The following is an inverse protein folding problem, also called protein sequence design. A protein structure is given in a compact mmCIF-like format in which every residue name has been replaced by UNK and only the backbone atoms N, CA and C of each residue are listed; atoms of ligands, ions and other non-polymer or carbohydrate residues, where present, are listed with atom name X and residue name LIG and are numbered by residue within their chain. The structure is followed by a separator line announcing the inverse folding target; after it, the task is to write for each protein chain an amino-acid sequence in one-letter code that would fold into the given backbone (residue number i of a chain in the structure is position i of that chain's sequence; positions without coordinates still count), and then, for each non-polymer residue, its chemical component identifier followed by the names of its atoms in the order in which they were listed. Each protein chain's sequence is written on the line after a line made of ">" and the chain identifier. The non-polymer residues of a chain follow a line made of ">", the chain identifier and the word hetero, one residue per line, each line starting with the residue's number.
data_IF_485439514402
#
_entry.id   IF_485439514402
#
_cell.length_a   1.000
_cell.length_b   1.000
_cell.length_c   1.000
_cell.angle_alpha   90.00
_cell.angle_beta   90.00
_cell.angle_gamma   90.00
#
_symmetry.space_group_name_H-M   'P 1'
#
loop_
_entity.id
_entity.type
_entity.pdbx_description
1 polymer ?
#
# COMPACT_ATOMS: atom_id res chain seq x y z
N UNK A 1 32.42 16.95 -21.82
CA UNK A 1 31.42 16.99 -21.24
C UNK A 1 31.61 17.36 -19.82
N UNK A 2 31.80 18.59 -19.67
CA UNK A 2 32.13 19.39 -18.32
C UNK A 2 30.34 19.58 -17.50
N UNK A 3 30.09 18.90 -16.55
CA UNK A 3 28.66 18.99 -16.02
C UNK A 3 28.76 20.60 -15.74
N UNK A 4 27.64 21.28 -15.24
CA UNK A 4 27.57 22.62 -15.09
C UNK A 4 27.53 22.79 -13.83
N UNK A 5 28.15 23.99 -13.06
CA UNK A 5 27.72 24.01 -11.36
C UNK A 5 26.46 23.80 -11.07
N UNK A 6 25.85 24.12 -11.60
CA UNK A 6 23.80 23.52 -11.17
C UNK A 6 23.66 22.42 -10.93
N UNK A 7 24.36 21.55 -11.80
CA UNK A 7 23.78 19.70 -12.06
C UNK A 7 24.59 19.11 -10.35
N UNK A 8 25.22 19.59 -9.95
CA UNK A 8 25.92 19.23 -8.91
C UNK A 8 25.28 19.91 -7.46
N UNK A 9 24.02 21.13 -8.04
CA UNK A 9 23.55 21.31 -6.88
C UNK A 9 22.41 20.78 -6.31
N UNK A 10 21.67 20.21 -7.79
CA UNK A 10 20.60 19.55 -7.94
C UNK A 10 20.77 18.25 -7.54
N UNK A 11 21.82 17.57 -7.41
CA UNK A 11 22.43 16.36 -7.11
C UNK A 11 22.55 16.10 -5.49
N UNK A 12 23.39 17.02 -5.09
CA UNK A 12 23.22 17.66 -3.67
C UNK A 12 21.98 17.31 -2.63
N UNK A 13 20.82 18.31 -3.27
CA UNK A 13 19.91 18.28 -2.93
C UNK A 13 18.94 17.33 -2.93
N UNK A 14 19.24 15.92 -4.07
CA UNK A 14 18.09 15.02 -4.21
C UNK A 14 19.00 13.97 -3.40
N UNK A 15 20.13 13.85 -3.13
CA UNK A 15 21.04 12.99 -1.84
C UNK A 15 20.71 13.74 -0.30
N UNK A 16 20.44 14.58 -0.56
CA UNK A 16 19.95 15.43 1.40
C UNK A 16 18.71 15.24 1.56
N UNK A 17 17.69 15.24 0.39
CA UNK A 17 16.15 14.64 0.34
C UNK A 17 16.17 13.17 0.32
N UNK A 18 17.11 12.46 -0.23
CA UNK A 18 16.83 11.08 0.17
C UNK A 18 17.60 10.33 1.56
N UNK A 19 18.40 11.66 2.21
CA UNK A 19 18.87 11.43 3.57
C UNK A 19 18.29 12.21 4.23
N UNK A 20 16.95 12.77 4.21
CA UNK A 20 15.81 13.14 5.22
C UNK A 20 14.75 11.81 4.98
N UNK A 21 14.81 10.87 3.77
CA UNK A 21 13.86 9.93 3.95
C UNK A 21 14.66 8.87 4.74
N UNK A 22 15.46 8.81 5.41
CA UNK A 22 15.92 8.02 6.63
C UNK A 22 15.14 8.36 7.53
N UNK A 23 13.57 8.65 7.97
CA UNK A 23 12.77 8.77 8.51
C UNK A 23 11.34 8.42 7.92
N UNK A 24 10.11 8.26 9.00
CA UNK A 24 8.81 8.15 9.02
C UNK A 24 8.50 8.66 7.55
N UNK A 25 9.03 9.62 6.53
CA UNK A 25 8.34 10.36 5.74
C UNK A 25 8.45 9.44 4.83
N UNK A 26 9.53 8.49 4.19
CA UNK A 26 9.03 7.94 3.22
C UNK A 26 8.16 7.04 3.10
N UNK A 27 7.84 6.06 3.91
CA UNK A 27 6.11 5.57 4.90
C UNK A 27 5.30 6.27 4.61
N UNK A 28 5.39 7.58 5.04
CA UNK A 28 3.96 8.62 5.10
C UNK A 28 3.76 8.70 3.72
N UNK A 29 5.10 9.44 2.86
CA UNK A 29 4.25 9.90 0.98
C UNK A 29 3.96 8.45 0.75
N UNK A 30 4.23 7.22 0.59
CA UNK A 30 3.81 6.25 0.18
C UNK A 30 2.21 5.85 1.09
N UNK A 31 1.89 5.96 2.18
CA UNK A 31 0.18 6.10 2.57
C UNK A 31 -0.30 7.37 1.44
N UNK A 32 0.13 8.24 1.30
CA UNK A 32 -0.42 9.59 0.83
C UNK A 32 -0.33 9.23 -0.59
N UNK A 33 0.36 8.62 -1.40
CA UNK A 33 0.23 8.26 -2.22
C UNK A 33 -1.07 7.09 -2.69
N UNK A 34 -0.60 6.31 -1.94
CA UNK A 34 -1.85 5.14 -2.10
C UNK A 34 -3.44 6.44 -1.63
N UNK A 35 -3.20 6.49 -0.95
CA UNK A 35 -5.16 7.13 -1.17
C UNK A 35 -5.15 7.82 -1.83
N UNK A 36 -4.52 8.12 -2.67
CA UNK A 36 -4.75 8.88 -4.27
C UNK A 36 -4.74 7.89 -5.13
N UNK A 37 -4.27 6.91 -5.33
CA UNK A 37 -4.47 5.33 -6.04
C UNK A 37 -5.50 4.95 -5.73
N UNK A 38 -6.16 4.97 -4.37
CA UNK A 38 -7.55 4.17 -4.37
C UNK A 38 -8.53 5.14 -4.85
N UNK A 39 -8.51 6.34 -4.46
CA UNK A 39 -9.45 7.22 -5.28
C UNK A 39 -9.21 6.93 -6.73
N UNK A 40 -8.31 7.37 -7.42
CA UNK A 40 -8.20 6.90 -9.08
C UNK A 40 -8.72 5.75 -9.18
N UNK A 41 -8.66 4.16 -8.81
CA UNK A 41 -9.08 3.19 -9.17
C UNK A 41 -10.91 2.94 -8.72
N UNK A 42 -11.31 3.88 -8.32
CA UNK A 42 -12.74 4.15 -8.06
C UNK A 42 -13.69 3.86 -6.18
N UNK A 43 -11.85 4.19 -5.32
CA UNK A 43 -12.30 3.53 -4.41
C UNK A 43 -11.71 4.78 -3.31
N UNK A 44 -12.92 5.99 -3.56
CA UNK A 44 -12.90 7.23 -2.73
C UNK A 44 -12.42 7.10 -1.46
N UNK A 45 -13.56 6.22 -0.73
CA UNK A 45 -14.13 5.57 0.52
C UNK A 45 -13.10 5.07 1.42
N UNK A 46 -12.04 4.26 0.78
CA UNK A 46 -11.07 3.80 1.74
C UNK A 46 -10.33 4.82 3.09
N UNK A 47 -10.59 4.49 3.98
CA UNK A 47 -9.82 5.10 5.12
C UNK A 47 -8.97 4.19 5.57
N UNK A 48 -7.82 4.41 6.47
CA UNK A 48 -6.62 3.92 7.36
C UNK A 48 -6.37 4.55 8.24
N UNK A 49 -5.60 3.71 9.14
CA UNK A 49 -4.96 3.76 10.56
C UNK A 49 -3.57 3.55 10.66
N UNK A 50 -2.58 3.35 11.65
CA UNK A 50 -1.60 2.76 11.59
C UNK A 50 -0.64 3.56 12.49
N UNK A 51 0.92 3.04 12.59
CA UNK A 51 1.90 3.65 13.11
C UNK A 51 3.21 4.10 12.07
N UNK A 52 3.18 5.22 12.18
CA UNK A 52 4.35 5.25 11.70
C UNK A 52 5.67 4.75 11.82
N UNK A 53 5.94 4.98 12.80
CA UNK A 53 6.85 4.48 13.81
C UNK A 53 7.28 2.71 13.71
N UNK A 54 6.36 1.85 13.85
CA UNK A 54 6.68 1.06 13.30
C UNK A 54 6.23 0.37 11.57
N UNK A 55 6.00 1.69 10.83
CA UNK A 55 5.35 1.13 9.36
C UNK A 55 4.18 -0.15 8.76
N UNK A 56 3.36 0.96 10.14
CA UNK A 56 2.07 -0.39 9.82
C UNK A 56 0.74 0.35 9.17
N UNK A 57 0.37 0.06 8.75
CA UNK A 57 -0.77 0.59 8.17
C UNK A 57 -2.41 -0.57 8.08
N UNK A 58 -3.24 -0.13 8.61
CA UNK A 58 -4.75 -0.57 7.99
C UNK A 58 -5.37 -0.24 7.70
N UNK A 59 -5.88 -0.87 6.50
CA UNK A 59 -7.17 0.00 5.53
C UNK A 59 -8.45 -0.50 6.34
N UNK A 60 -9.37 0.15 5.88
CA UNK A 60 -10.71 -0.03 6.46
C UNK A 60 -11.41 0.03 4.67
N UNK A 61 -11.93 -1.08 4.27
CA UNK A 61 -12.56 -0.60 3.05
C UNK A 61 -13.87 -1.27 3.18
N UNK A 62 -15.20 -0.87 2.07
CA UNK A 62 -16.11 -1.34 1.97
C UNK A 62 -16.29 -1.79 0.48
N UNK A 63 -16.57 -3.39 0.40
CA UNK A 63 -16.71 -4.58 -0.43
C UNK A 63 -18.11 -4.76 -0.75
N UNK A 64 -18.40 -4.66 -1.74
CA UNK A 64 -19.55 -5.57 -2.22
C UNK A 64 -19.25 -6.86 -2.66
N UNK A 65 -19.57 -8.01 -1.96
CA UNK A 65 -19.65 -9.07 -2.07
C UNK A 65 -20.74 -10.23 -1.78
N UNK A 66 -20.69 -11.34 -2.16
CA UNK A 66 -21.69 -12.51 -1.58
C UNK A 66 -21.69 -13.17 -0.39
N UNK A 67 -20.56 -13.45 -0.40
CA UNK A 67 -19.74 -13.79 1.38
C UNK A 67 -18.25 -13.06 1.69
N UNK A 68 -17.79 -13.50 2.86
CA UNK A 68 -16.98 -12.93 3.31
C UNK A 68 -15.25 -13.03 2.44
N UNK A 69 -15.14 -14.44 1.77
CA UNK A 69 -14.34 -15.41 1.17
C UNK A 69 -13.79 -14.47 -0.09
N UNK A 70 -15.29 -14.00 -0.88
CA UNK A 70 -15.32 -13.19 -1.86
C UNK A 70 -14.79 -11.48 -1.73
N UNK A 71 -15.15 -11.40 -0.94
CA UNK A 71 -15.08 -9.59 0.00
C UNK A 71 -13.27 -9.22 0.38
N UNK A 72 -12.70 -10.94 0.84
CA UNK A 72 -11.20 -10.35 1.24
C UNK A 72 -10.82 -10.59 0.10
N UNK A 73 -10.96 -11.54 -1.29
CA UNK A 73 -10.36 -11.75 -2.43
C UNK A 73 -10.11 -10.30 -2.55
N UNK A 74 -11.69 -9.69 -3.20
CA UNK A 74 -11.37 -8.03 -4.02
C UNK A 74 -10.76 -7.15 -3.12
N UNK A 75 -10.87 -7.05 -1.72
CA UNK A 75 -10.29 -5.96 -0.80
C UNK A 75 -8.59 -5.92 -1.12
N UNK A 76 -8.12 -7.92 -1.02
CA UNK A 76 -6.70 -7.84 -1.63
C UNK A 76 -6.41 -7.23 -2.69
N UNK A 77 -7.16 -7.82 -3.79
CA UNK A 77 -7.15 -7.17 -5.56
C UNK A 77 -6.92 -5.79 -5.35
N UNK A 78 -7.93 -5.30 -5.13
CA UNK A 78 -7.91 -3.93 -4.94
C UNK A 78 -6.71 -3.20 -4.30
N UNK A 79 -6.48 -3.28 -3.51
CA UNK A 79 -5.22 -3.09 -2.46
C UNK A 79 -3.57 -3.29 -3.45
N UNK A 80 -3.53 -4.40 -3.56
CA UNK A 80 -2.45 -4.85 -4.66
C UNK A 80 -2.30 -3.87 -6.21
N UNK A 81 -3.91 -3.26 -6.31
CA UNK A 81 -3.83 -2.49 -7.71
C UNK A 81 -3.40 -1.41 -7.38
N UNK A 82 -3.59 -0.83 -6.03
CA UNK A 82 -3.29 0.65 -5.81
C UNK A 82 -1.87 0.90 -5.35
N UNK A 83 -1.52 -0.58 -5.32
CA UNK A 83 0.09 -1.21 -4.59
C UNK A 83 0.64 -0.43 -5.91
N UNK A 84 0.47 -1.45 -7.03
CA UNK A 84 0.98 -1.28 -8.42
C UNK A 84 0.35 -0.39 -9.23
N UNK A 85 -0.46 0.58 -8.65
CA UNK A 85 -0.46 2.07 -9.50
C UNK A 85 0.54 2.92 -8.56
N UNK A 86 1.16 2.85 -7.28
CA UNK A 86 1.33 3.50 -6.77
C UNK A 86 3.61 3.22 -7.07
N UNK A 87 3.76 2.30 -7.92
CA UNK A 87 5.06 2.03 -8.63
C UNK A 87 5.53 1.26 -7.89
N UNK A 88 4.75 0.17 -6.69
CA UNK A 88 4.75 -0.40 -5.59
C UNK A 88 5.29 -1.75 -6.28
N UNK A 89 6.25 -2.66 -6.54
CA UNK A 89 6.39 -4.28 -6.71
C UNK A 89 5.80 -5.34 -5.53
N UNK A 90 4.85 -5.90 -6.43
CA UNK A 90 4.41 -6.85 -5.27
C UNK A 90 4.59 -8.32 -5.71
N UNK A 91 5.96 -8.82 -5.73
CA UNK A 91 6.52 -10.31 -6.47
C UNK A 91 5.81 -11.07 -5.42
N UNK A 92 5.78 -11.04 -4.52
CA UNK A 92 5.45 -12.14 -3.40
C UNK A 92 4.41 -11.94 -2.96
N UNK A 93 3.07 -11.40 -3.73
CA UNK A 93 1.47 -11.01 -3.42
C UNK A 93 0.76 -12.33 -3.35
N UNK A 94 0.30 -12.84 -2.40
CA UNK A 94 -0.62 -14.24 -2.63
C UNK A 94 -1.20 -14.21 -3.70
N UNK A 95 -1.03 -15.54 -4.60
CA UNK A 95 -2.15 -15.80 -5.64
C UNK A 95 -3.65 -15.83 -4.78
N UNK A 96 -4.68 -16.52 -5.65
CA UNK A 96 -6.46 -15.99 -5.45
C UNK A 96 -6.14 -17.49 -4.32
N UNK A 97 -5.53 -18.54 -4.93
CA UNK A 97 -5.63 -19.90 -4.33
C UNK A 97 -5.16 -19.97 -2.65
N UNK A 98 -3.83 -19.23 -2.80
CA UNK A 98 -3.04 -19.26 -1.96
C UNK A 98 -3.96 -18.14 -0.58
N UNK A 99 -4.94 -17.48 -0.41
CA UNK A 99 -5.59 -16.18 -0.12
C UNK A 99 -6.80 -16.89 0.13
N UNK A 100 -7.28 -17.75 -0.77
CA UNK A 100 -8.66 -18.43 0.03
C UNK A 100 -8.44 -20.40 1.18
N UNK A 101 -6.92 -20.20 0.97
CA UNK A 101 -6.52 -21.46 2.04
C UNK A 101 -6.39 -20.77 3.22
N UNK A 102 -5.73 -19.46 3.24
CA UNK A 102 -5.16 -18.30 4.54
C UNK A 102 -6.60 -18.22 5.33
N UNK A 103 -7.84 -17.69 4.29
CA UNK A 103 -8.74 -17.53 5.11
C UNK A 103 -9.66 -18.74 5.80
N UNK A 104 -9.70 -19.47 4.78
CA UNK A 104 -10.84 -20.68 5.48
C UNK A 104 -9.69 -20.91 6.54
N UNK A 105 -8.64 -20.97 7.06
CA UNK A 105 -7.76 -21.69 8.05
C UNK A 105 -8.12 -20.65 8.99
N UNK A 106 -8.43 -19.27 8.79
CA UNK A 106 -8.72 -18.14 9.96
C UNK A 106 -10.53 -18.24 10.37
N UNK A 107 -10.88 -18.52 9.03
CA UNK A 107 -12.73 -18.33 9.69
C UNK A 107 -13.46 -19.40 10.77
N UNK A 108 -12.54 -20.74 11.16
CA UNK A 108 -13.49 -21.10 12.58
C UNK A 108 -13.52 -20.30 13.43
N UNK A 109 -12.45 -19.24 13.69
CA UNK A 109 -12.29 -18.42 14.59
C UNK A 109 -13.62 -17.05 14.83
N UNK A 110 -14.03 -16.74 13.36
CA UNK A 110 -14.58 -15.40 13.34
C UNK A 110 -16.24 -15.54 13.21
N UNK A 111 -16.95 -16.78 13.91
CA UNK A 111 -18.29 -17.67 13.82
C UNK A 111 -18.57 -17.23 15.63
N UNK A 112 -17.62 -16.97 16.38
CA UNK A 112 -17.83 -17.06 17.36
C UNK A 112 -17.47 -16.08 18.23
N UNK A 113 -17.18 -14.60 17.77
CA UNK A 113 -17.02 -13.24 17.92
C UNK A 113 -17.58 -12.39 18.02
#
# INVERSE_FOLDING_TARGET
>A
MSLAPGDLMAHRELRDLLGQLQGNGAFRALLDCLMEKFAEIGLPEVDYSGSLAQREAEFLMTVEASDFESAVIVAMGDLRTALHAAECATPDWPDVHTLTESIRRIQPDLADA
#
